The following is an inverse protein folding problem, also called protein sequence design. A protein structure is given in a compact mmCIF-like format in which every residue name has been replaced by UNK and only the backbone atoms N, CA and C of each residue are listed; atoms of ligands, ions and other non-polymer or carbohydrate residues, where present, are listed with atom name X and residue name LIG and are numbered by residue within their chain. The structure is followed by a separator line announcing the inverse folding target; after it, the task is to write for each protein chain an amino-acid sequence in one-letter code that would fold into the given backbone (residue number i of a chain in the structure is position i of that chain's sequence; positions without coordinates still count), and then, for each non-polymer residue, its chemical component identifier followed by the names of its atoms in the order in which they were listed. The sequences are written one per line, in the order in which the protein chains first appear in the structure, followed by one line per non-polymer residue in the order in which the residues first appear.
data_IF_597507209609
#
_entry.id   IF_597507209609
#
_cell.length_a   1.000
_cell.length_b   1.000
_cell.length_c   1.000
_cell.angle_alpha   90.00
_cell.angle_beta   90.00
_cell.angle_gamma   90.00
#
_symmetry.space_group_name_H-M   'P 1'
#
loop_
_entity.id
_entity.type
_entity.pdbx_description
1 polymer ?
#
# COMPACT_ATOMS: atom_id res chain seq x y z
N UNK A 1 -21.96 -68.93 2.03
CA UNK A 1 -21.77 -68.10 2.72
C UNK A 1 -23.26 -67.19 2.46
N UNK A 2 -23.28 -66.82 1.27
CA UNK A 2 -24.86 -66.01 0.77
C UNK A 2 -25.91 -66.48 1.26
N UNK A 3 -26.02 -67.85 1.12
CA UNK A 3 -27.26 -68.77 1.18
C UNK A 3 -27.74 -68.90 2.94
N UNK A 4 -26.64 -68.56 4.02
CA UNK A 4 -27.13 -68.68 5.35
C UNK A 4 -27.47 -67.35 5.99
N UNK A 5 -26.87 -65.94 5.36
CA UNK A 5 -27.66 -64.61 5.55
C UNK A 5 -29.11 -64.53 4.89
N UNK A 6 -29.92 -64.87 3.96
CA UNK A 6 -31.36 -65.25 3.33
C UNK A 6 -31.82 -65.59 4.59
N UNK A 7 -31.50 -67.02 4.45
CA UNK A 7 -32.04 -67.98 6.13
C UNK A 7 -32.52 -67.33 7.08
N UNK A 8 -31.44 -67.03 7.60
CA UNK A 8 -30.76 -65.69 8.84
C UNK A 8 -32.18 -64.59 8.46
N UNK A 9 -32.28 -64.29 7.60
CA UNK A 9 -33.41 -62.72 7.54
C UNK A 9 -34.58 -63.03 7.56
N UNK A 10 -35.33 -64.40 6.86
CA UNK A 10 -36.60 -64.87 6.91
C UNK A 10 -36.95 -65.27 8.26
N UNK A 11 -36.52 -66.05 9.33
CA UNK A 11 -36.53 -66.64 10.25
C UNK A 11 -36.79 -65.41 11.39
N UNK A 12 -35.99 -63.87 11.19
CA UNK A 12 -36.38 -62.66 11.95
C UNK A 12 -38.07 -62.02 11.38
N UNK A 13 -38.16 -61.93 10.21
CA UNK A 13 -39.52 -61.60 9.50
C UNK A 13 -40.94 -62.21 9.90
N UNK A 14 -40.63 -63.61 9.80
CA UNK A 14 -41.47 -64.71 10.62
C UNK A 14 -41.71 -64.51 12.29
N UNK A 15 -40.65 -63.89 12.68
CA UNK A 15 -40.99 -63.75 14.31
C UNK A 15 -41.80 -62.35 14.62
N UNK A 16 -41.53 -61.00 13.96
CA UNK A 16 -42.10 -60.22 14.11
C UNK A 16 -43.73 -60.24 13.92
N UNK A 17 -43.90 -61.04 12.78
CA UNK A 17 -45.69 -60.99 12.20
C UNK A 17 -46.39 -61.20 13.56
N UNK A 18 -46.04 -62.44 14.52
CA UNK A 18 -47.21 -62.83 15.44
C UNK A 18 -46.93 -61.80 16.96
N UNK A 19 -45.80 -61.09 16.80
CA UNK A 19 -46.15 -60.36 17.90
C UNK A 19 -46.26 -58.92 17.68
N UNK A 20 -46.99 -58.72 16.39
CA UNK A 20 -47.92 -57.27 16.07
C UNK A 20 -49.44 -58.06 16.77
N UNK A 21 -50.05 -58.74 16.28
CA UNK A 21 -51.20 -59.55 16.56
C UNK A 21 -51.16 -59.15 18.25
N UNK A 22 -50.44 -59.40 18.95
CA UNK A 22 -51.04 -59.32 20.76
C UNK A 22 -50.92 -57.90 20.95
N UNK A 23 -50.07 -56.57 19.91
CA UNK A 23 -50.58 -55.31 20.55
C UNK A 23 -51.58 -54.96 20.07
N UNK A 24 -52.12 -55.51 19.14
CA UNK A 24 -53.16 -54.40 18.06
C UNK A 24 -54.58 -55.24 19.13
N UNK A 25 -55.21 -56.54 19.79
CA UNK A 25 -55.84 -57.03 20.88
C UNK A 25 -55.79 -56.24 22.14
N UNK A 26 -54.23 -56.09 22.93
CA UNK A 26 -54.25 -55.28 24.06
C UNK A 26 -54.99 -53.86 24.07
N UNK A 27 -54.39 -53.39 23.05
CA UNK A 27 -54.38 -52.17 22.29
C UNK A 27 -56.23 -51.50 22.76
N UNK A 28 -56.86 -52.43 22.13
CA UNK A 28 -58.44 -52.44 21.98
C UNK A 28 -59.18 -52.94 23.26
N UNK A 29 -58.27 -53.83 23.99
CA UNK A 29 -58.42 -54.03 25.34
C UNK A 29 -58.36 -52.86 26.31
N UNK A 30 -57.49 -52.22 26.46
CA UNK A 30 -57.28 -51.08 27.30
C UNK A 30 -58.21 -49.70 26.48
N UNK A 31 -58.64 -49.95 25.10
CA UNK A 31 -59.72 -48.77 25.04
C UNK A 31 -60.81 -49.06 25.40
N UNK A 32 -61.52 -50.45 25.46
CA UNK A 32 -62.47 -51.03 25.88
C UNK A 32 -62.45 -50.56 27.32
N UNK A 33 -61.60 -51.33 28.09
CA UNK A 33 -61.86 -51.12 29.39
C UNK A 33 -61.64 -49.19 29.82
N UNK A 34 -60.72 -48.48 28.95
CA UNK A 34 -61.06 -47.01 29.01
C UNK A 34 -62.35 -46.21 29.03
N UNK A 35 -63.05 -47.19 28.54
CA UNK A 35 -64.55 -46.99 28.04
C UNK A 35 -65.72 -47.12 28.87
N UNK A 36 -65.11 -48.70 29.46
CA UNK A 36 -65.74 -48.92 30.97
C UNK A 36 -65.46 -48.44 31.91
N UNK A 37 -64.35 -47.81 32.35
CA UNK A 37 -63.88 -47.01 33.78
C UNK A 37 -64.57 -45.50 32.95
N UNK A 38 -66.11 -45.72 32.74
CA UNK A 38 -66.80 -44.04 32.45
C UNK A 38 -65.79 -43.23 33.56
N UNK A 39 -65.33 -42.47 33.46
CA UNK A 39 -64.79 -41.23 34.06
C UNK A 39 -65.97 -40.88 34.72
N UNK A 40 -66.02 -41.52 35.89
CA UNK A 40 -67.12 -40.83 36.72
C UNK A 40 -66.33 -39.81 36.58
N UNK A 41 -66.13 -38.41 36.14
CA UNK A 41 -66.02 -36.82 35.95
C UNK A 41 -66.92 -36.96 37.76
N UNK A 42 -66.83 -37.04 38.61
CA UNK A 42 -66.79 -36.31 39.73
C UNK A 42 -65.43 -35.01 39.25
N UNK A 43 -66.37 -34.41 38.75
CA UNK A 43 -66.28 -32.47 38.45
C UNK A 43 -66.03 -32.27 39.87
N UNK A 44 -65.47 -32.66 40.38
CA UNK A 44 -64.59 -31.60 41.90
C UNK A 44 -64.53 -30.51 41.00
N UNK A 45 -65.42 -29.26 41.14
CA UNK A 45 -65.37 -28.23 41.10
C UNK A 45 -64.18 -27.74 41.40
N UNK A 46 -63.22 -27.48 40.57
CA UNK A 46 -61.66 -27.30 40.60
C UNK A 46 -62.15 -25.72 40.95
N UNK A 47 -62.16 -25.07 42.05
CA UNK A 47 -62.84 -23.52 42.28
C UNK A 47 -62.09 -22.42 41.68
N UNK A 48 -63.32 -22.56 41.00
CA UNK A 48 -62.77 -21.24 39.71
C UNK A 48 -61.76 -20.03 39.90
N UNK A 49 -61.95 -20.02 40.98
CA UNK A 49 -60.53 -19.16 41.48
C UNK A 49 -59.35 -19.61 41.31
N UNK A 50 -58.89 -20.74 41.58
CA UNK A 50 -57.95 -21.45 41.40
C UNK A 50 -57.17 -21.53 39.88
N UNK A 51 -58.26 -21.02 38.61
CA UNK A 51 -58.00 -21.23 37.26
C UNK A 51 -57.97 -20.05 36.98
N UNK A 52 -58.26 -18.76 37.99
CA UNK A 52 -58.02 -17.57 37.52
C UNK A 52 -56.27 -16.90 38.24
N UNK A 53 -56.18 -17.87 39.45
CA UNK A 53 -54.94 -17.04 40.08
C UNK A 53 -53.37 -17.90 38.67
N UNK A 54 -53.74 -19.11 38.16
CA UNK A 54 -52.79 -20.22 37.62
C UNK A 54 -52.46 -19.00 35.90
N UNK A 55 -53.73 -18.50 35.67
CA UNK A 55 -53.85 -17.73 34.37
C UNK A 55 -52.95 -16.68 34.27
N UNK A 56 -53.42 -15.83 35.48
CA UNK A 56 -52.55 -14.47 36.18
C UNK A 56 -51.05 -15.05 35.95
N UNK A 57 -50.63 -16.18 36.54
CA UNK A 57 -49.50 -16.75 36.96
C UNK A 57 -48.57 -16.95 35.44
N UNK A 58 -49.48 -17.59 35.03
CA UNK A 58 -49.09 -18.16 32.99
C UNK A 58 -48.60 -16.82 32.24
N UNK A 59 -49.35 -15.54 32.85
CA UNK A 59 -49.31 -14.31 31.94
C UNK A 59 -48.37 -13.90 32.54
N UNK A 60 -48.18 -13.91 33.56
CA UNK A 60 -46.96 -12.90 34.31
C UNK A 60 -45.34 -13.55 34.32
N UNK A 61 -45.29 -15.10 34.13
CA UNK A 61 -44.42 -15.45 33.23
C UNK A 61 -44.13 -15.06 31.61
N UNK A 62 -45.05 -15.29 30.97
CA UNK A 62 -44.89 -14.64 29.53
C UNK A 62 -44.61 -13.19 29.51
N UNK A 63 -44.74 -12.51 30.32
CA UNK A 63 -44.18 -11.34 29.98
C UNK A 63 -42.92 -11.13 30.50
N UNK A 64 -42.56 -11.56 31.69
CA UNK A 64 -40.82 -11.59 32.37
C UNK A 64 -40.52 -12.58 31.06
N UNK A 65 -40.50 -13.67 30.07
CA UNK A 65 -40.08 -14.05 29.12
C UNK A 65 -39.98 -12.99 27.98
N UNK A 66 -40.71 -12.56 28.03
CA UNK A 66 -40.91 -11.46 26.71
C UNK A 66 -39.98 -10.62 26.91
N UNK A 67 -39.85 -9.77 28.12
CA UNK A 67 -39.02 -8.43 28.64
C UNK A 67 -37.20 -9.06 28.47
N UNK A 68 -37.19 -10.47 28.65
CA UNK A 68 -35.78 -11.11 29.16
C UNK A 68 -35.43 -11.49 27.56
N UNK A 69 -36.16 -11.53 26.72
CA UNK A 69 -36.12 -11.71 25.19
C UNK A 69 -35.60 -10.48 24.45
N UNK A 70 -36.13 -9.52 24.84
CA UNK A 70 -35.96 -7.76 24.18
C UNK A 70 -34.73 -7.80 24.87
N UNK A 71 -34.72 -7.99 26.29
CA UNK A 71 -33.33 -7.30 26.56
C UNK A 71 -32.19 -7.96 25.83
N UNK A 72 -32.35 -9.35 25.65
CA UNK A 72 -30.77 -10.34 25.08
C UNK A 72 -31.10 -10.24 23.56
N UNK A 73 -32.42 -9.85 22.86
CA UNK A 73 -31.80 -8.43 21.68
C UNK A 73 -31.34 -7.85 21.72
N UNK A 74 -31.65 -6.95 22.43
CA UNK A 74 -30.78 -5.52 22.46
C UNK A 74 -29.45 -5.39 22.69
N UNK A 75 -28.97 -6.87 23.65
CA UNK A 75 -27.23 -7.23 24.01
C UNK A 75 -26.92 -6.99 22.73
N UNK A 76 -27.59 -8.23 21.85
CA UNK A 76 -27.49 -8.49 20.97
C UNK A 76 -26.79 -7.63 19.91
N UNK A 77 -27.47 -6.29 19.57
CA UNK A 77 -27.61 -5.71 18.78
C UNK A 77 -26.54 -4.34 19.64
N UNK A 78 -26.28 -4.49 20.38
CA UNK A 78 -25.02 -3.47 21.09
C UNK A 78 -23.76 -4.23 20.69
N UNK A 79 -23.79 -5.70 20.76
CA UNK A 79 -22.73 -6.36 20.47
C UNK A 79 -22.12 -6.21 19.40
N UNK A 80 -22.64 -6.23 18.15
CA UNK A 80 -23.10 -5.95 16.71
C UNK A 80 -22.76 -4.63 16.07
N UNK A 81 -22.98 -3.95 17.26
CA UNK A 81 -22.65 -1.91 17.04
C UNK A 81 -21.58 -1.97 17.58
N UNK A 82 -21.00 -2.55 18.68
CA UNK A 82 -19.57 -2.56 18.72
C UNK A 82 -18.46 -3.33 17.99
N UNK A 83 -18.58 -4.62 17.69
CA UNK A 83 -17.96 -5.04 16.41
C UNK A 83 -17.68 -4.49 15.33
N UNK A 84 -19.14 -4.13 14.45
CA UNK A 84 -19.07 -2.68 13.63
C UNK A 84 -17.60 -1.81 13.60
N UNK A 85 -18.33 -1.14 14.82
CA UNK A 85 -17.16 0.28 15.41
C UNK A 85 -15.98 -0.69 15.48
N UNK A 86 -15.46 -1.50 15.53
CA UNK A 86 -14.47 -1.83 15.77
C UNK A 86 -13.49 -2.27 14.26
N UNK A 87 -14.24 -3.11 13.46
CA UNK A 87 -14.09 -3.55 12.28
C UNK A 87 -13.25 -1.81 11.11
N UNK A 88 -14.31 -0.73 11.43
CA UNK A 88 -14.81 0.56 11.29
C UNK A 88 -13.39 1.14 11.42
N UNK A 89 -12.99 1.21 12.74
CA UNK A 89 -11.82 1.93 13.32
C UNK A 89 -10.33 1.21 12.57
N UNK A 90 -10.61 -0.01 12.48
CA UNK A 90 -8.92 -1.02 12.14
C UNK A 90 -8.95 -0.84 10.69
N UNK A 91 -10.08 0.24 9.87
CA UNK A 91 -10.35 -0.18 8.40
C UNK A 91 -9.42 1.18 8.50
N UNK A 92 -9.98 2.24 9.51
CA UNK A 92 -9.56 3.80 9.58
C UNK A 92 -8.00 3.68 9.77
N UNK A 93 -7.43 2.90 10.76
CA UNK A 93 -6.36 2.85 11.02
C UNK A 93 -5.10 2.65 9.73
N UNK A 94 -6.00 0.98 8.88
CA UNK A 94 -5.19 0.64 7.87
C UNK A 94 -5.21 1.63 6.85
N UNK A 95 -5.81 2.43 6.42
CA UNK A 95 -5.77 3.56 5.49
C UNK A 95 -4.86 4.73 6.42
N UNK A 96 -4.74 4.87 7.17
CA UNK A 96 -3.83 5.77 8.27
C UNK A 96 -2.07 5.50 7.92
N UNK A 97 -2.12 4.40 8.13
CA UNK A 97 -0.81 3.35 7.87
C UNK A 97 -0.24 3.49 6.76
N UNK A 98 -2.01 3.19 5.26
CA UNK A 98 -0.92 3.10 4.18
C UNK A 98 -0.89 5.16 3.80
N UNK A 99 -1.14 5.72 4.16
CA UNK A 99 -1.34 7.06 3.95
C UNK A 99 0.36 7.62 4.85
N UNK A 100 0.89 7.04 5.55
CA UNK A 100 2.17 7.68 6.27
C UNK A 100 3.15 6.69 5.27
N UNK A 101 3.11 5.51 4.83
CA UNK A 101 3.55 4.73 3.73
C UNK A 101 3.98 5.66 2.64
N UNK A 102 2.86 5.67 1.99
CA UNK A 102 3.05 6.43 0.76
C UNK A 102 3.74 8.09 0.81
N UNK A 103 3.36 8.66 1.90
CA UNK A 103 4.08 9.74 2.34
C UNK A 103 5.71 9.62 2.42
N UNK A 104 5.77 9.07 3.03
CA UNK A 104 7.26 8.14 3.46
C UNK A 104 7.98 7.96 1.94
N UNK A 105 7.16 7.21 0.69
CA UNK A 105 7.92 6.93 -0.16
C UNK A 105 8.44 8.34 -1.06
N UNK A 106 7.40 9.27 -0.79
CA UNK A 106 7.11 10.17 -1.99
C UNK A 106 8.47 11.51 -1.41
N UNK A 107 8.95 11.09 -0.09
CA UNK A 107 9.88 11.51 0.56
C UNK A 107 11.00 11.20 0.45
N UNK A 108 11.28 10.15 0.11
CA UNK A 108 12.52 9.37 -0.27
C UNK A 108 12.47 9.65 -1.78
N UNK A 109 11.56 9.34 -2.78
CA UNK A 109 12.14 9.64 -3.78
C UNK A 109 12.32 10.97 -4.14
N UNK A 110 11.78 12.23 -3.35
CA UNK A 110 12.65 13.56 -2.80
C UNK A 110 13.87 13.60 -2.87
N UNK A 111 14.46 13.03 -2.02
CA UNK A 111 15.80 13.05 -1.54
C UNK A 111 16.82 12.37 -2.86
N UNK A 112 16.06 11.09 -3.55
CA UNK A 112 16.59 10.15 -4.19
C UNK A 112 16.86 11.27 -5.62
N UNK A 113 15.56 12.25 -6.16
CA UNK A 113 15.59 13.44 -7.04
C UNK A 113 17.18 14.94 -6.33
N UNK A 114 17.09 15.14 -5.42
CA UNK A 114 17.56 16.09 -4.80
C UNK A 114 19.25 15.57 -5.02
N UNK A 115 19.76 14.79 -4.23
CA UNK A 115 20.44 13.39 -4.95
C UNK A 115 21.36 13.90 -6.46
N UNK A 116 20.34 12.94 -7.23
CA UNK A 116 20.28 13.07 -8.66
C UNK A 116 20.95 14.60 -9.21
N UNK A 117 20.13 15.36 -8.54
CA UNK A 117 20.70 16.72 -9.04
C UNK A 117 21.74 17.46 -8.36
N UNK A 118 22.23 17.01 -7.29
CA UNK A 118 23.81 17.31 -6.86
C UNK A 118 24.84 16.68 -7.30
N UNK A 119 24.39 15.83 -8.00
CA UNK A 119 25.11 14.99 -9.08
C UNK A 119 25.07 15.40 -10.16
N UNK A 120 24.50 15.39 -10.73
CA UNK A 120 24.49 16.57 -11.84
C UNK A 120 25.28 17.70 -12.09
N UNK A 121 24.68 18.76 -11.19
CA UNK A 121 25.45 19.70 -10.84
C UNK A 121 26.55 19.21 -10.96
N UNK A 122 27.52 18.57 -9.92
CA UNK A 122 29.24 17.87 -9.46
C UNK A 122 29.70 18.01 -10.84
N UNK A 123 28.96 17.16 -11.83
CA UNK A 123 28.86 16.82 -12.81
C UNK A 123 29.53 17.57 -13.85
N UNK A 124 28.43 18.77 -14.11
CA UNK A 124 28.61 20.07 -14.90
C UNK A 124 29.69 20.71 -14.43
N UNK A 125 30.00 20.92 -13.09
CA UNK A 125 30.87 21.91 -12.38
C UNK A 125 32.32 21.42 -13.03
N UNK A 126 32.72 19.57 -13.13
CA UNK A 126 33.79 19.03 -13.68
C UNK A 126 33.91 19.33 -15.16
N UNK A 127 32.84 19.38 -15.72
CA UNK A 127 33.68 19.35 -17.05
C UNK A 127 33.83 20.58 -17.61
N UNK A 128 33.14 22.12 -17.27
CA UNK A 128 33.71 23.65 -16.91
C UNK A 128 35.10 23.57 -16.86
N UNK A 129 35.36 23.12 -15.57
CA UNK A 129 36.85 22.79 -15.17
C UNK A 129 37.85 22.36 -16.31
N UNK A 130 37.25 21.11 -16.77
CA UNK A 130 38.12 20.57 -17.87
C UNK A 130 38.20 21.37 -18.68
N UNK A 131 37.18 21.92 -19.65
CA UNK A 131 36.87 23.02 -20.97
C UNK A 131 38.23 23.92 -20.33
N UNK A 132 37.98 24.66 -19.14
CA UNK A 132 39.02 25.95 -18.62
C UNK A 132 40.29 25.72 -18.61
N UNK A 133 40.38 24.40 -18.20
CA UNK A 133 41.87 23.60 -18.48
C UNK A 133 42.28 23.34 -19.76
N UNK A 134 41.68 23.14 -20.63
CA UNK A 134 41.99 22.67 -21.71
C UNK A 134 42.19 24.05 -22.57
N UNK A 135 41.24 25.08 -22.15
CA UNK A 135 41.36 26.45 -23.07
C UNK A 135 42.83 26.73 -22.45
N UNK A 136 43.24 26.75 -20.98
CA UNK A 136 44.60 27.47 -20.99
C UNK A 136 45.71 26.77 -21.35
N UNK A 137 45.38 25.52 -21.77
CA UNK A 137 46.81 24.26 -22.29
C UNK A 137 46.69 25.33 -23.72
N UNK A 138 45.78 25.29 -24.43
CA UNK A 138 45.94 25.48 -25.81
C UNK A 138 46.34 27.08 -26.25
N UNK A 139 45.79 27.87 -24.63
CA UNK A 139 46.82 29.32 -24.59
C UNK A 139 48.24 28.93 -24.58
N UNK A 140 48.62 28.29 -23.38
CA UNK A 140 49.73 28.39 -23.46
C UNK A 140 50.74 27.63 -24.43
N UNK A 141 50.47 26.71 -25.19
CA UNK A 141 50.97 26.14 -26.56
C UNK A 141 50.77 27.27 -27.82
N UNK A 142 49.81 27.82 -28.04
CA UNK A 142 50.08 29.34 -28.90
C UNK A 142 50.65 30.31 -28.20
N UNK A 143 50.93 30.57 -27.26
CA UNK A 143 52.34 31.52 -26.86
C UNK A 143 53.87 30.88 -26.90
N UNK A 144 53.67 29.52 -26.71
CA UNK A 144 54.78 29.05 -26.98
C UNK A 144 55.35 28.92 -28.39
N UNK A 145 54.19 28.77 -29.40
CA UNK A 145 54.50 28.70 -30.95
C UNK A 145 55.08 30.46 -31.61
N UNK A 146 54.49 31.26 -30.60
CA UNK A 146 54.99 32.70 -30.54
C UNK A 146 56.65 32.85 -30.32
N UNK A 147 56.88 32.28 -29.22
CA UNK A 147 58.28 32.98 -28.85
C UNK A 147 59.42 32.03 -29.81
N UNK A 148 58.64 30.54 -30.34
CA UNK A 148 59.82 29.76 -30.91
C UNK A 148 60.33 31.09 -32.24
N UNK A 149 60.80 32.06 -31.77
CA UNK A 149 61.97 33.24 -32.83
C UNK A 149 62.37 32.16 -34.12
N UNK A 150 62.90 32.44 -34.98
CA UNK A 150 63.08 31.33 -36.30
C UNK A 150 64.62 32.15 -35.69
N UNK A 151 65.00 31.14 -34.98
CA UNK A 151 66.96 30.98 -35.22
C UNK A 151 67.17 30.97 -36.33
N UNK A 152 67.09 31.33 -37.92
CA UNK A 152 67.84 30.95 -38.97
C UNK A 152 68.75 32.06 -39.02
N UNK A 153 70.40 31.75 -38.31
CA UNK A 153 70.83 32.29 -39.09
C UNK A 153 71.20 32.16 -40.03
N UNK A 154 70.83 33.99 -40.65
CA UNK A 154 70.83 34.14 -42.23
C UNK A 154 70.40 35.43 -42.57
N UNK A 155 71.14 36.50 -42.46
CA UNK A 155 71.49 37.87 -43.04
C UNK A 155 71.08 38.95 -42.33
N UNK A 156 70.88 40.13 -42.15
CA UNK A 156 70.81 40.88 -41.55
C UNK A 156 69.53 41.95 -42.11
N UNK A 157 68.71 42.04 -41.91
CA UNK A 157 67.48 42.73 -42.50
C UNK A 157 66.72 43.28 -41.77
N UNK A 158 66.28 44.66 -41.03
CA UNK A 158 65.48 44.86 -40.07
C UNK A 158 64.20 44.80 -39.88
N UNK A 159 63.84 44.76 -38.42
CA UNK A 159 62.05 43.95 -38.31
C UNK A 159 61.17 44.92 -38.92
N UNK A 160 60.41 44.45 -39.68
CA UNK A 160 59.22 45.42 -40.25
C UNK A 160 58.43 45.29 -39.36
N UNK A 161 58.02 46.59 -38.39
CA UNK A 161 57.22 46.99 -37.36
C UNK A 161 55.62 46.39 -37.66
N UNK A 162 55.79 47.05 -39.20
CA UNK A 162 54.38 47.26 -39.65
C UNK A 162 53.56 45.51 -40.17
N UNK A 163 54.59 44.90 -40.16
CA UNK A 163 54.07 43.40 -40.49
C UNK A 163 53.27 42.91 -39.20
N UNK A 164 54.48 43.50 -37.47
CA UNK A 164 53.95 42.93 -36.58
C UNK A 164 52.79 43.86 -36.39
N UNK A 165 52.70 45.01 -36.31
CA UNK A 165 51.35 45.67 -36.30
C UNK A 165 49.97 45.32 -37.31
N UNK A 166 50.05 44.42 -37.99
CA UNK A 166 48.90 43.89 -39.13
C UNK A 166 48.64 42.12 -38.07
N UNK A 167 49.82 41.77 -37.74
CA UNK A 167 49.40 40.51 -36.97
C UNK A 167 48.60 40.89 -35.67
N UNK A 168 49.23 41.99 -35.06
CA UNK A 168 47.95 41.84 -33.89
C UNK A 168 46.49 42.81 -34.37
N UNK A 169 46.66 43.46 -35.24
CA UNK A 169 45.41 43.35 -35.83
C UNK A 169 44.67 42.83 -36.24
N UNK A 170 44.90 41.74 -36.94
CA UNK A 170 44.29 39.88 -36.93
C UNK A 170 44.02 39.59 -35.55
N UNK A 171 44.88 39.71 -35.00
CA UNK A 171 44.22 38.76 -33.59
C UNK A 171 43.42 39.03 -32.61
N UNK A 172 43.00 41.24 -32.80
CA UNK A 172 41.80 41.74 -32.50
C UNK A 172 40.53 41.33 -33.35
N UNK A 173 40.86 41.21 -34.58
CA UNK A 173 39.57 40.91 -35.54
C UNK A 173 39.19 39.98 -34.87
N UNK A 174 40.12 38.89 -35.11
CA UNK A 174 39.62 37.15 -34.24
C UNK A 174 38.87 37.26 -33.20
N UNK A 175 39.22 38.43 -32.04
CA UNK A 175 38.52 38.21 -30.81
C UNK A 175 39.48 37.55 -30.07
N UNK A 176 40.70 37.15 -30.16
CA UNK A 176 41.96 36.27 -29.71
C UNK A 176 42.14 37.44 -28.22
N UNK A 177 41.95 38.95 -28.87
CA UNK A 177 42.54 40.26 -28.14
C UNK A 177 41.35 41.09 -27.30
N UNK A 178 41.29 41.64 -26.71
CA UNK A 178 40.70 42.73 -26.02
C UNK A 178 40.87 43.83 -26.79
N UNK A 179 40.29 45.00 -26.59
CA UNK A 179 40.75 46.30 -27.23
C UNK A 179 41.68 47.24 -26.27
N UNK A 180 41.72 46.55 -25.23
CA UNK A 180 42.79 47.01 -24.18
C UNK A 180 44.12 46.37 -24.19
N UNK A 181 43.88 44.73 -24.63
CA UNK A 181 45.67 43.85 -24.50
C UNK A 181 45.74 44.36 -26.31
N UNK A 182 44.91 45.10 -27.13
CA UNK A 182 45.63 45.11 -28.52
C UNK A 182 46.36 46.66 -28.60
N UNK A 183 45.93 47.57 -27.44
CA UNK A 183 46.74 48.94 -27.17
C UNK A 183 47.59 48.91 -26.19
N UNK A 184 47.47 48.15 -25.29
CA UNK A 184 49.23 47.78 -24.90
C UNK A 184 50.30 47.35 -25.43
N UNK A 185 50.11 45.93 -26.14
CA UNK A 185 50.55 45.83 -26.68
C UNK A 185 51.53 46.56 -28.28
N UNK A 186 50.74 46.96 -28.89
CA UNK A 186 50.95 48.21 -29.91
C UNK A 186 51.80 49.36 -28.89
N UNK A 187 51.61 50.15 -27.90
CA UNK A 187 52.69 50.51 -27.21
C UNK A 187 53.56 50.01 -26.76
N UNK A 188 53.67 49.01 -26.47
CA UNK A 188 55.24 48.25 -26.13
C UNK A 188 56.18 48.22 -27.35
N UNK A 189 55.21 47.53 -28.49
CA UNK A 189 56.21 47.60 -29.91
C UNK A 189 56.71 48.86 -29.94
N UNK A 190 56.26 50.17 -30.21
CA UNK A 190 56.48 50.98 -30.61
C UNK A 190 57.56 52.03 -29.62
N UNK A 191 57.37 51.28 -28.17
CA UNK A 191 58.43 52.11 -26.92
C UNK A 191 59.71 51.03 -27.24
N UNK A 192 59.48 50.16 -27.93
CA UNK A 192 60.61 49.02 -27.69
C UNK A 192 61.79 49.74 -28.65
N UNK A 193 61.51 50.59 -29.75
CA UNK A 193 62.05 51.34 -30.95
C UNK A 193 62.94 53.24 -30.28
N UNK A 194 62.45 53.82 -29.35
CA UNK A 194 62.88 54.61 -28.54
C UNK A 194 64.21 54.56 -27.50
#
# INVERSE_FOLDING_TARGET
MRNALITALMCIAVSTSSFSQTYDEEAERLRQENDERGWEEDSLSIDDEESEWEEQRRKQRWLENEEIRRANEQRAWEARRRDEMRIENERIERNNEQRVLEAQRMEQLRLENEQREREAQRLAQLRLENEARERAIAKAAALEVIMQKPSQSGVVEAPNILEQLRKLGQLKDSGYLTESEFQELKKKLLDDQN
#
